data_IF_069491675603
#
_entry.id   IF_069491675603
#
_cell.length_a   1.000
_cell.length_b   1.000
_cell.length_c   1.000
_cell.angle_alpha   90.00
_cell.angle_beta   90.00
_cell.angle_gamma   90.00
#
_symmetry.space_group_name_H-M   'P 1'
#
loop_
_entity.id
_entity.type
_entity.pdbx_description
1 polymer ?
#
# COMPACT_ATOMS: atom_id res chain seq x y z
N UNK A 1 -36.78 -10.11 -8.29
CA UNK A 1 -35.56 -10.38 -8.87
C UNK A 1 -34.54 -8.83 -8.40
N UNK A 2 -35.14 -8.24 -8.75
CA UNK A 2 -34.52 -6.75 -7.86
C UNK A 2 -34.17 -6.73 -5.93
N UNK A 3 -34.73 -7.29 -5.56
CA UNK A 3 -34.66 -7.07 -3.91
C UNK A 3 -33.40 -8.23 -3.91
N UNK A 4 -32.79 -9.40 -4.39
CA UNK A 4 -32.01 -10.48 -4.66
C UNK A 4 -30.52 -9.55 -5.05
N UNK A 5 -30.65 -8.44 -5.94
CA UNK A 5 -29.38 -7.62 -6.52
C UNK A 5 -28.76 -6.89 -5.54
N UNK A 6 -29.94 -5.72 -4.66
CA UNK A 6 -29.77 -4.62 -4.19
C UNK A 6 -29.13 -5.74 -2.17
N UNK A 7 -29.15 -6.74 -2.00
CA UNK A 7 -28.99 -7.54 -1.15
C UNK A 7 -27.16 -8.14 -1.06
N UNK A 8 -27.21 -8.10 -2.60
CA UNK A 8 -26.13 -8.74 -2.84
C UNK A 8 -24.54 -7.70 -2.66
N UNK A 9 -25.35 -6.83 -3.75
CA UNK A 9 -24.84 -5.57 -3.83
C UNK A 9 -24.11 -5.03 -2.46
N UNK A 10 -25.32 -5.14 -1.14
CA UNK A 10 -24.62 -4.12 -0.46
C UNK A 10 -23.79 -5.47 0.58
N UNK A 11 -23.66 -6.71 0.16
CA UNK A 11 -22.81 -8.04 0.86
C UNK A 11 -21.69 -7.74 0.09
N UNK A 12 -21.56 -7.22 -0.74
CA UNK A 12 -20.13 -6.92 -2.02
C UNK A 12 -19.25 -5.84 -0.89
N UNK A 13 -20.02 -4.67 -0.22
CA UNK A 13 -19.21 -3.59 0.14
C UNK A 13 -18.38 -4.31 1.59
N UNK A 14 -17.23 -3.36 1.86
CA UNK A 14 -16.38 -3.57 2.89
C UNK A 14 -17.49 -3.55 4.17
N UNK A 15 -17.33 -4.88 4.88
CA UNK A 15 -18.04 -5.01 6.61
C UNK A 15 -18.40 -3.50 7.18
N UNK A 16 -16.49 -3.30 7.35
CA UNK A 16 -16.18 -1.56 7.88
C UNK A 16 -17.06 -0.71 7.63
N UNK A 17 -17.42 -0.79 6.30
CA UNK A 17 -17.53 0.87 5.25
C UNK A 17 -19.05 0.54 5.27
N UNK A 18 -20.15 -0.77 5.74
CA UNK A 18 -21.41 -0.83 6.18
C UNK A 18 -21.68 -0.67 7.49
N UNK A 19 -20.78 -0.96 8.42
CA UNK A 19 -20.86 -1.00 9.57
C UNK A 19 -21.18 0.61 10.20
N UNK A 20 -20.10 1.13 9.34
CA UNK A 20 -19.71 3.04 9.76
C UNK A 20 -21.12 3.70 8.63
N UNK A 21 -21.49 3.40 7.69
CA UNK A 21 -22.65 4.20 6.76
C UNK A 21 -23.90 4.04 7.92
N UNK A 22 -24.14 2.35 8.62
CA UNK A 22 -25.28 2.17 9.49
C UNK A 22 -25.28 2.80 10.97
N UNK A 23 -23.91 3.18 11.22
CA UNK A 23 -23.58 4.00 12.57
C UNK A 23 -24.29 5.21 12.43
N UNK A 24 -23.62 5.76 11.00
CA UNK A 24 -23.87 7.40 10.57
C UNK A 24 -25.50 7.82 10.84
N UNK A 25 -25.93 6.68 9.60
CA UNK A 25 -27.46 6.91 9.55
C UNK A 25 -28.37 6.55 10.46
N UNK A 26 -27.91 5.90 11.81
CA UNK A 26 -28.86 5.44 13.22
C UNK A 26 -28.51 6.38 14.15
N UNK A 27 -27.16 7.53 14.21
CA UNK A 27 -27.07 8.43 14.96
C UNK A 27 -27.69 9.47 14.28
N UNK A 28 -27.43 9.79 13.10
CA UNK A 28 -28.71 11.22 12.70
C UNK A 28 -29.90 10.90 13.09
N UNK A 29 -30.38 9.55 12.66
CA UNK A 29 -32.01 9.16 13.14
C UNK A 29 -32.23 9.12 14.61
N UNK A 30 -31.21 9.33 15.51
CA UNK A 30 -31.29 8.73 16.86
C UNK A 30 -31.41 10.33 17.32
N UNK A 31 -30.80 11.47 16.84
CA UNK A 31 -31.05 12.87 16.71
C UNK A 31 -32.42 13.38 16.00
N UNK A 32 -32.98 13.23 15.48
CA UNK A 32 -34.21 13.59 14.98
C UNK A 32 -35.44 12.95 15.64
N UNK A 33 -35.24 12.08 16.27
CA UNK A 33 -36.23 11.26 17.39
C UNK A 33 -36.02 12.22 18.59
N UNK A 34 -35.23 13.23 18.76
CA UNK A 34 -35.13 13.68 19.81
C UNK A 34 -34.59 13.02 21.02
N UNK A 35 -34.25 11.82 20.56
CA UNK A 35 -33.81 10.86 21.68
C UNK A 35 -32.45 11.70 22.59
N UNK A 36 -31.00 12.00 21.54
CA UNK A 36 -30.54 12.28 21.78
C UNK A 36 -30.11 13.95 21.33
N UNK A 37 -29.56 14.91 22.04
CA UNK A 37 -29.92 16.46 22.09
C UNK A 37 -28.09 16.61 21.28
N UNK A 38 -28.07 17.13 20.30
CA UNK A 38 -27.23 17.76 19.47
C UNK A 38 -25.79 18.01 20.21
N UNK A 39 -26.01 18.33 21.09
CA UNK A 39 -25.03 19.41 22.24
C UNK A 39 -24.45 18.16 22.93
N UNK A 40 -24.88 16.75 23.13
CA UNK A 40 -24.36 15.94 24.29
C UNK A 40 -23.14 15.28 23.05
N UNK A 41 -23.42 15.54 21.45
CA UNK A 41 -22.91 14.68 20.91
C UNK A 41 -21.28 15.97 20.21
N UNK A 42 -21.67 17.05 20.23
CA UNK A 42 -20.51 18.17 20.67
C UNK A 42 -18.93 17.62 21.28
N UNK A 43 -17.89 18.13 20.45
CA UNK A 43 -16.82 17.91 21.21
C UNK A 43 -16.10 18.58 22.00
N UNK A 44 -16.50 18.11 23.69
CA UNK A 44 -16.09 19.50 24.83
C UNK A 44 -14.62 18.30 25.15
N UNK A 45 -13.35 18.63 24.82
CA UNK A 45 -12.42 17.95 25.55
C UNK A 45 -12.44 18.35 27.22
N UNK A 46 -12.65 19.15 27.75
CA UNK A 46 -12.79 19.32 29.27
C UNK A 46 -13.30 18.24 29.82
N UNK A 47 -14.94 17.82 29.38
CA UNK A 47 -15.47 16.81 29.77
C UNK A 47 -15.05 15.43 29.11
N UNK A 48 -14.57 14.89 28.44
CA UNK A 48 -13.82 13.84 28.03
C UNK A 48 -12.75 13.48 28.97
N UNK A 49 -11.70 14.58 29.42
CA UNK A 49 -10.53 14.26 30.32
C UNK A 49 -11.02 14.40 31.79
N UNK A 50 -11.93 15.12 32.24
CA UNK A 50 -12.24 15.34 34.01
C UNK A 50 -13.34 14.26 34.06
N UNK A 51 -14.03 13.74 33.35
CA UNK A 51 -15.18 12.48 33.70
C UNK A 51 -15.57 11.80 32.71
N UNK A 52 -14.31 10.88 31.68
CA UNK A 52 -14.17 10.12 31.30
C UNK A 52 -15.44 9.21 29.87
N UNK A 53 -15.48 10.62 29.16
CA UNK A 53 -16.83 10.39 28.78
C UNK A 53 -16.64 10.19 27.19
N UNK A 54 -15.86 8.80 27.09
CA UNK A 54 -14.75 8.95 25.92
C UNK A 54 -15.51 8.44 24.43
N UNK A 55 -17.58 7.86 24.88
CA UNK A 55 -18.39 7.82 23.53
C UNK A 55 -18.28 9.08 22.83
N UNK A 56 -17.82 10.21 23.26
CA UNK A 56 -18.37 11.58 22.39
C UNK A 56 -17.14 11.50 21.61
N UNK A 57 -15.78 11.22 21.84
CA UNK A 57 -14.88 11.09 20.84
C UNK A 57 -15.80 9.96 19.22
N UNK A 58 -16.17 9.17 19.91
CA UNK A 58 -16.97 7.98 18.79
C UNK A 58 -18.03 8.65 17.85
N UNK A 59 -18.89 9.12 18.61
CA UNK A 59 -19.84 9.99 18.27
C UNK A 59 -19.95 10.98 17.61
N UNK A 60 -18.75 11.40 17.75
CA UNK A 60 -18.02 13.34 16.73
C UNK A 60 -18.10 12.61 15.23
N UNK A 61 -17.41 11.81 15.21
CA UNK A 61 -17.26 11.79 13.63
C UNK A 61 -18.15 10.83 13.08
N UNK A 62 -19.14 10.19 13.81
CA UNK A 62 -20.14 9.61 13.27
C UNK A 62 -21.93 10.40 12.95
N UNK A 63 -21.34 11.98 13.41
CA UNK A 63 -22.45 12.81 13.44
C UNK A 63 -22.19 13.77 12.04
N UNK A 64 -22.44 13.64 11.27
CA UNK A 64 -22.48 15.08 10.29
C UNK A 64 -23.51 15.75 9.61
N UNK A 65 -24.38 16.08 10.71
CA UNK A 65 -24.83 17.25 11.10
C UNK A 65 -26.38 16.59 11.02
N UNK A 66 -27.61 17.67 10.73
CA UNK A 66 -29.00 17.19 10.18
C UNK A 66 -29.34 16.64 9.32
N UNK A 67 -30.51 15.75 9.18
CA UNK A 67 -30.81 15.39 7.98
C UNK A 67 -31.24 16.50 7.00
N UNK A 68 -30.06 16.46 5.64
CA UNK A 68 -30.43 17.45 4.45
C UNK A 68 -29.32 16.92 3.67
N UNK A 69 -29.20 17.80 2.83
CA UNK A 69 -28.40 18.06 1.63
C UNK A 69 -27.30 17.62 2.03
N UNK A 70 -26.83 17.96 2.85
CA UNK A 70 -25.72 18.01 3.31
C UNK A 70 -24.55 17.12 3.78
N UNK A 71 -25.59 16.32 4.64
CA UNK A 71 -25.87 15.15 4.93
C UNK A 71 -25.11 13.80 3.99
N UNK A 72 -26.28 14.09 3.07
CA UNK A 72 -26.35 12.97 1.84
C UNK A 72 -24.88 13.30 1.27
N UNK A 73 -23.96 14.53 1.03
CA UNK A 73 -22.76 14.59 0.30
C UNK A 73 -21.79 14.02 0.93
N UNK A 74 -22.01 14.26 2.39
CA UNK A 74 -20.64 13.85 3.04
C UNK A 74 -21.12 12.20 3.24
N UNK A 75 -22.06 11.62 2.97
CA UNK A 75 -22.03 10.04 3.34
C UNK A 75 -21.69 9.41 1.75
N UNK A 76 -21.93 9.70 0.57
CA UNK A 76 -21.49 9.57 -0.60
C UNK A 76 -19.79 9.82 -0.50
N UNK A 77 -19.39 10.81 -0.15
CA UNK A 77 -17.77 11.26 0.06
C UNK A 77 -17.25 10.08 0.66
N UNK A 78 -17.77 9.95 2.16
CA UNK A 78 -17.17 8.44 3.15
C UNK A 78 -17.39 7.95 1.94
N UNK A 79 -18.39 7.16 1.15
CA UNK A 79 -18.27 5.99 0.67
C UNK A 79 -17.36 5.57 -0.43
N UNK A 80 -17.28 6.74 -1.27
CA UNK A 80 -16.16 6.93 -2.16
C UNK A 80 -14.45 7.00 -1.81
N UNK A 81 -14.82 7.13 -0.39
CA UNK A 81 -13.41 7.43 0.30
C UNK A 81 -12.91 6.21 0.39
N UNK A 82 -13.27 5.05 1.41
CA UNK A 82 -13.81 3.73 1.60
C UNK A 82 -13.13 3.22 0.25
N UNK A 83 -14.19 3.15 -0.89
CA UNK A 83 -13.57 2.68 -1.93
C UNK A 83 -12.48 2.78 -2.40
N UNK A 84 -11.66 4.14 -2.66
CA UNK A 84 -10.50 4.41 -2.73
C UNK A 84 -9.21 3.61 -2.19
N UNK A 85 -9.71 4.02 -0.90
CA UNK A 85 -8.60 3.32 0.04
C UNK A 85 -8.12 1.55 0.14
N UNK A 86 -9.78 1.02 -0.18
CA UNK A 86 -9.67 -0.31 -0.55
C UNK A 86 -8.49 -0.53 -1.92
N UNK A 87 -9.04 0.51 -2.81
CA UNK A 87 -8.25 0.05 -3.94
C UNK A 87 -6.92 0.53 -4.17
N UNK A 88 -6.21 1.53 -3.22
CA UNK A 88 -4.60 2.01 -2.82
C UNK A 88 -4.50 0.31 -1.94
N UNK A 89 -5.12 0.20 -1.47
CA UNK A 89 -4.23 -1.77 -0.11
C UNK A 89 -3.96 -2.55 -1.19
N UNK A 90 -4.88 -2.64 -2.42
CA UNK A 90 -4.58 -3.60 -3.13
C UNK A 90 -3.80 -3.15 -4.16
N UNK A 91 -3.56 -1.92 -4.89
CA UNK A 91 -2.72 -1.44 -5.69
C UNK A 91 -0.95 -1.40 -4.92
N UNK A 92 -1.05 -1.41 -3.93
CA UNK A 92 0.07 -1.18 -2.75
C UNK A 92 0.65 -2.41 -2.68
N UNK A 93 -0.04 -3.49 -2.68
CA UNK A 93 0.38 -4.96 -2.47
C UNK A 93 0.75 -5.41 -4.32
N UNK A 94 0.55 -4.88 -5.10
CA UNK A 94 1.05 -5.00 -6.90
C UNK A 94 2.30 -4.17 -6.31
N UNK A 95 2.47 -2.86 -5.92
CA UNK A 95 3.79 -2.25 -6.30
C UNK A 95 4.46 -2.88 -5.40
N UNK A 96 4.72 -3.44 -3.86
CA UNK A 96 5.38 -4.03 -3.30
C UNK A 96 6.03 -5.17 -3.94
N UNK A 97 5.38 -5.90 -4.82
CA UNK A 97 5.71 -7.22 -5.06
C UNK A 97 6.08 -6.73 -6.94
N UNK A 98 6.02 -5.67 -7.48
CA UNK A 98 6.73 -5.23 -8.69
C UNK A 98 8.42 -4.92 -8.13
N UNK A 99 8.63 -4.09 -6.90
CA UNK A 99 9.79 -3.25 -6.34
C UNK A 99 10.79 -4.94 -6.24
N UNK A 100 9.82 -5.66 -5.64
CA UNK A 100 10.51 -6.73 -4.85
C UNK A 100 10.96 -7.57 -6.19
N UNK A 101 10.25 -7.69 -7.20
CA UNK A 101 10.84 -7.95 -8.26
C UNK A 101 11.85 -7.48 -9.15
N UNK A 102 11.87 -5.76 -9.20
CA UNK A 102 12.63 -5.47 -9.54
C UNK A 102 14.10 -5.48 -9.35
N UNK A 103 13.87 -5.03 -7.81
CA UNK A 103 15.36 -5.33 -6.74
C UNK A 103 16.11 -7.20 -6.87
N UNK A 104 15.44 -8.30 -7.10
CA UNK A 104 15.61 -9.93 -7.24
C UNK A 104 15.84 -10.05 -8.40
N UNK A 105 15.78 -9.22 -9.26
CA UNK A 105 16.29 -9.48 -11.08
C UNK A 105 17.63 -8.74 -11.36
N UNK A 106 17.99 -7.34 -10.03
CA UNK A 106 19.24 -6.73 -9.81
C UNK A 106 20.25 -7.42 -9.18
N UNK A 107 19.56 -8.19 -8.43
CA UNK A 107 20.81 -8.49 -6.94
C UNK A 107 20.68 -10.59 -7.19
N UNK A 108 21.19 -11.12 -8.52
CA UNK A 108 20.80 -12.55 -8.61
C UNK A 108 21.78 -13.67 -7.86
N UNK A 109 22.60 -13.17 -7.70
CA UNK A 109 23.60 -13.95 -6.59
C UNK A 109 24.04 -14.20 -5.57
N UNK A 110 22.62 -12.98 -4.72
CA UNK A 110 22.39 -13.08 -3.58
C UNK A 110 21.60 -14.39 -2.95
N UNK A 111 21.90 -15.30 -2.10
CA UNK A 111 21.11 -16.49 -1.48
C UNK A 111 20.50 -15.40 -0.40
N UNK A 112 18.97 -15.48 -0.36
CA UNK A 112 18.26 -15.24 0.89
C UNK A 112 17.72 -16.80 1.15
N UNK A 113 17.77 -16.27 3.21
CA UNK A 113 17.47 -17.29 3.99
C UNK A 113 16.15 -17.21 4.64
N UNK A 114 15.03 -17.79 4.20
CA UNK A 114 13.95 -17.43 4.96
C UNK A 114 13.54 -18.19 5.97
N UNK A 115 13.51 -17.32 7.09
CA UNK A 115 12.80 -18.45 8.34
C UNK A 115 14.17 -19.18 8.95
N UNK A 116 15.22 -19.01 8.12
CA UNK A 116 16.18 -19.96 8.48
C UNK A 116 16.14 -21.43 8.27
N UNK A 117 15.11 -21.65 7.56
CA UNK A 117 14.65 -23.12 7.44
C UNK A 117 14.99 -23.23 5.82
N UNK A 118 14.81 -22.23 4.56
CA UNK A 118 14.81 -22.38 3.31
C UNK A 118 15.46 -21.22 2.77
N UNK A 119 16.40 -22.01 1.99
CA UNK A 119 17.60 -20.91 1.33
C UNK A 119 17.32 -20.90 -0.28
N UNK A 120 16.89 -20.10 -0.68
CA UNK A 120 16.86 -19.44 -2.19
C UNK A 120 17.66 -18.25 -2.73
N UNK A 121 17.88 -18.19 -4.27
CA UNK A 121 18.30 -17.10 -5.15
C UNK A 121 17.36 -16.63 -5.13
N UNK A 122 17.70 -15.02 -4.54
CA UNK A 122 16.84 -13.60 -5.12
C UNK A 122 15.66 -13.47 -5.85
N UNK A 123 16.13 -13.97 -7.28
CA UNK A 123 14.92 -13.90 -8.40
C UNK A 123 13.53 -14.96 -8.28
N UNK A 124 13.65 -15.83 -7.06
CA UNK A 124 13.29 -16.65 -6.72
C UNK A 124 12.55 -16.32 -5.74
N UNK A 125 12.48 -15.13 -4.94
CA UNK A 125 11.64 -14.48 -3.91
C UNK A 125 10.40 -13.81 -4.35
N UNK A 126 10.09 -12.97 -5.10
CA UNK A 126 8.16 -12.52 -5.76
C UNK A 126 7.53 -13.89 -6.21
N UNK A 127 8.53 -15.12 -6.12
CA UNK A 127 7.04 -16.49 -6.38
C UNK A 127 7.23 -16.92 -4.96
N UNK A 128 7.82 -17.17 -4.35
CA UNK A 128 7.78 -17.64 -2.51
C UNK A 128 6.67 -16.24 -2.53
N UNK A 129 6.81 -15.18 -2.36
CA UNK A 129 5.84 -14.71 -1.71
C UNK A 129 4.56 -14.33 -2.19
N UNK A 130 4.34 -14.65 -3.65
CA UNK A 130 3.41 -15.60 -4.18
C UNK A 130 2.47 -16.08 -3.81
N UNK A 131 3.91 -17.74 -3.96
CA UNK A 131 2.89 -19.05 -2.80
C UNK A 131 2.52 -18.59 -1.36
N UNK A 132 3.26 -17.86 -0.72
CA UNK A 132 3.21 -17.38 0.44
C UNK A 132 0.53 -16.40 0.76
N UNK A 133 1.12 -15.60 -0.94
CA UNK A 133 -0.17 -14.78 -0.51
C UNK A 133 -1.39 -15.66 -0.73
N UNK A 134 -1.01 -17.09 -1.25
CA UNK A 134 -1.78 -18.10 -2.05
C UNK A 134 -2.39 -18.17 -0.77
N UNK A 135 -1.37 -19.66 0.10
CA UNK A 135 -1.66 -19.84 1.45
C UNK A 135 -2.58 -18.93 2.48
N UNK A 136 -2.20 -17.68 2.29
CA UNK A 136 -3.10 -16.79 3.16
C UNK A 136 -4.33 -16.38 2.58
N UNK A 137 -4.49 -16.98 1.33
CA UNK A 137 -6.18 -16.47 0.54
C UNK A 137 -5.93 -15.49 0.11
N UNK A 138 -4.72 -14.49 -0.05
CA UNK A 138 -4.82 -13.23 -0.56
C UNK A 138 -5.31 -13.50 -2.22
N UNK A 139 -5.17 -12.75 -3.20
CA UNK A 139 -5.75 -12.31 -4.39
C UNK A 139 -4.35 -12.37 -4.90
N UNK A 140 -3.79 -13.96 -5.56
CA UNK A 140 -2.56 -14.24 -6.67
C UNK A 140 -3.40 -13.32 -7.85
N UNK A 141 -3.90 -12.68 -8.71
CA UNK A 141 -4.08 -12.23 -9.71
C UNK A 141 -3.00 -10.72 -9.61
N UNK A 142 -3.28 -10.26 -8.14
CA UNK A 142 -2.32 -8.48 -7.64
C UNK A 142 -1.25 -9.08 -8.25
N UNK A 143 -0.76 -10.02 -6.72
CA UNK A 143 0.73 -10.54 -7.36
C UNK A 143 1.57 -10.85 -8.71
N UNK A 144 0.64 -11.44 -9.50
CA UNK A 144 1.13 -12.23 -10.66
C UNK A 144 0.77 -10.59 -11.66
N UNK A 145 0.15 -9.79 -11.56
CA UNK A 145 0.09 -8.36 -12.18
C UNK A 145 1.19 -7.46 -11.49
N UNK A 146 1.87 -7.77 -10.23
CA UNK A 146 3.12 -7.09 -9.70
C UNK A 146 4.00 -7.38 -10.76
N UNK A 147 4.20 -8.80 -10.80
CA UNK A 147 4.95 -9.47 -11.04
C UNK A 147 5.40 -9.37 -12.83
N UNK A 148 4.59 -9.05 -13.63
CA UNK A 148 4.08 -8.84 -14.82
C UNK A 148 4.73 -7.28 -15.12
N UNK A 149 4.36 -6.24 -14.21
CA UNK A 149 4.68 -4.84 -14.64
C UNK A 149 6.00 -4.77 -14.18
N UNK A 150 6.52 -5.60 -13.27
CA UNK A 150 7.87 -5.52 -12.86
C UNK A 150 8.89 -6.11 -14.16
N UNK A 151 8.46 -7.47 -14.70
CA UNK A 151 9.11 -7.85 -15.86
C UNK A 151 9.12 -6.99 -16.53
N UNK A 152 8.15 -6.26 -17.24
CA UNK A 152 7.97 -4.98 -18.25
C UNK A 152 9.21 -3.57 -17.87
N UNK A 153 9.29 -3.25 -16.86
CA UNK A 153 9.79 -2.59 -16.16
C UNK A 153 11.18 -2.92 -16.20
N UNK A 154 11.87 -4.39 -15.47
CA UNK A 154 13.35 -4.39 -15.97
C UNK A 154 12.97 -4.75 -17.10
N UNK A 155 12.38 -5.36 -18.21
CA UNK A 155 13.13 -5.55 -19.80
C UNK A 155 13.62 -4.06 -20.23
N UNK A 156 12.58 -3.20 -20.23
CA UNK A 156 12.59 -1.82 -20.66
C UNK A 156 13.68 -1.31 -20.22
N UNK A 157 13.98 -1.28 -19.22
CA UNK A 157 15.14 -0.42 -18.10
C UNK A 157 16.59 -1.66 -17.99
N UNK A 158 16.52 -2.31 -18.17
CA UNK A 158 17.57 -3.23 -18.14
C UNK A 158 18.26 -4.26 -18.88
N UNK A 159 17.09 -4.46 -19.91
CA UNK A 159 17.45 -5.67 -21.02
C UNK A 159 17.36 -4.94 -22.38
N UNK A 160 16.37 -3.85 -22.78
CA UNK A 160 16.30 -3.47 -23.70
C UNK A 160 17.61 -2.26 -24.42
N UNK A 161 18.37 -1.65 -23.62
CA UNK A 161 19.46 -0.53 -23.51
C UNK A 161 20.50 -1.83 -23.79
N UNK A 162 20.59 -2.72 -23.35
CA UNK A 162 21.68 -4.05 -23.23
C UNK A 162 21.85 -4.15 -24.62
N UNK A 163 20.87 -4.53 -25.65
CA UNK A 163 20.82 -5.37 -26.65
C UNK A 163 21.44 -4.23 -28.00
N UNK A 164 22.08 -5.06 -29.08
CA UNK A 164 22.86 -4.31 -29.89
C UNK A 164 21.55 -2.95 -30.94
N UNK A 165 21.43 -1.99 -30.41
CA UNK A 165 20.51 -0.73 -30.83
C UNK A 165 19.77 -0.24 -30.01
N UNK A 166 19.93 -0.61 -28.82
CA UNK A 166 19.12 -0.70 -27.56
C UNK A 166 19.00 1.39 -27.28
N UNK A 167 18.02 1.85 -27.14
CA UNK A 167 18.21 3.29 -26.46
C UNK A 167 17.67 3.33 -25.22
N UNK A 168 18.48 4.21 -24.25
CA UNK A 168 17.43 4.28 -22.78
C UNK A 168 16.46 5.00 -23.06
N UNK A 169 15.54 4.11 -22.78
CA UNK A 169 14.09 4.82 -23.12
C UNK A 169 13.62 5.77 -21.31
N UNK A 170 13.85 5.29 -20.90
CA UNK A 170 13.98 5.71 -19.38
C UNK A 170 15.06 6.87 -18.57
N UNK A 171 15.07 7.92 -19.91
CA UNK A 171 15.95 8.78 -18.97
C UNK A 171 15.88 9.51 -18.14
N UNK A 172 16.64 9.19 -16.83
CA UNK A 172 16.14 10.30 -15.32
C UNK A 172 16.48 11.58 -15.64
N UNK A 173 15.61 12.66 -15.56
CA UNK A 173 15.09 13.97 -15.89
C UNK A 173 16.64 14.32 -14.94
N UNK A 174 16.99 15.21 -16.10
CA UNK A 174 18.10 16.24 -15.24
C UNK A 174 18.11 17.03 -14.05
N UNK A 175 17.02 17.33 -13.08
CA UNK A 175 17.06 17.88 -12.58
C UNK A 175 16.91 16.75 -11.24
N UNK A 176 17.00 15.98 -11.74
CA UNK A 176 17.15 15.03 -10.16
C UNK A 176 18.61 14.34 -10.22
N UNK A 177 19.27 14.29 -11.61
CA UNK A 177 20.57 14.44 -11.45
C UNK A 177 21.81 15.73 -11.07
N UNK A 178 20.83 16.77 -11.21
CA UNK A 178 21.35 18.35 -10.72
C UNK A 178 21.67 17.37 -9.32
N UNK A 179 20.33 17.16 -8.64
CA UNK A 179 19.90 17.29 -7.08
C UNK A 179 20.55 16.30 -6.35
N UNK A 180 20.47 15.34 -6.91
CA UNK A 180 21.20 14.20 -6.26
C UNK A 180 22.67 13.41 -6.87
N UNK A 181 22.99 13.78 -7.96
CA UNK A 181 24.50 13.80 -8.30
C UNK A 181 25.14 13.74 -7.08
N UNK A 182 26.11 12.67 -6.14
CA UNK A 182 27.03 12.79 -5.03
C UNK A 182 28.16 13.54 -5.88
N UNK A 183 29.13 14.35 -4.87
CA UNK A 183 29.69 15.13 -4.89
C UNK A 183 31.14 14.16 -5.98
N UNK A 184 31.95 14.85 -6.32
CA UNK A 184 33.15 14.45 -7.11
C UNK A 184 33.73 12.88 -7.03
N UNK A 185 33.63 11.75 -7.39
CA UNK A 185 34.52 10.83 -6.89
C UNK A 185 35.83 10.70 -6.46
N UNK A 186 35.94 10.75 -4.76
CA UNK A 186 37.07 11.32 -4.14
C UNK A 186 38.14 10.18 -4.55
N UNK A 187 39.30 10.36 -5.10
CA UNK A 187 40.18 9.75 -5.47
C UNK A 187 41.17 9.23 -4.35
N UNK A 188 40.85 9.37 -3.49
CA UNK A 188 41.57 8.55 -2.32
C UNK A 188 40.35 7.64 -1.81
N UNK A 189 39.05 7.54 -2.23
CA UNK A 189 38.34 6.86 -2.07
C UNK A 189 38.84 5.20 -2.87
N UNK A 190 39.03 4.41 -1.73
CA UNK A 190 39.22 2.73 -1.98
C UNK A 190 37.94 2.05 -1.76
N UNK A 191 37.38 1.37 -2.98
CA UNK A 191 36.18 0.77 -2.92
C UNK A 191 35.89 -0.21 -1.86
N UNK A 192 35.00 -0.84 -1.18
CA UNK A 192 35.13 -1.53 -0.28
C UNK A 192 35.11 -3.22 -0.62
N UNK A 193 35.96 -4.06 0.42
CA UNK A 193 36.83 -4.98 -0.61
C UNK A 193 35.71 -5.76 -1.38
N UNK A 194 34.72 -5.69 -0.74
CA UNK A 194 33.71 -6.73 -1.95
C UNK A 194 32.74 -5.46 -2.99
N UNK A 195 33.36 -4.53 -3.11
CA UNK A 195 32.56 -4.26 -4.28
C UNK A 195 34.11 -4.17 -5.35
N UNK A 196 35.37 -4.39 -5.26
CA UNK A 196 36.63 -4.49 -6.19
C UNK A 196 36.44 -5.55 -6.99
N UNK A 197 36.38 -5.59 -8.41
CA UNK A 197 36.36 -6.42 -9.38
C UNK A 197 37.49 -7.34 -9.25
N UNK A 198 37.64 -8.51 -8.89
CA UNK A 198 39.37 -9.47 -8.69
C UNK A 198 39.52 -10.48 -7.69
N UNK A 199 38.61 -9.56 -6.45
CA UNK A 199 39.38 -9.79 -5.33
C UNK A 199 38.73 -11.48 -4.72
N UNK A 200 39.14 -12.36 -4.61
CA UNK A 200 38.65 -13.61 -4.51
C UNK A 200 38.64 -14.03 -2.97
N UNK A 201 37.38 -14.70 -2.71
CA UNK A 201 36.83 -15.02 -1.14
C UNK A 201 37.41 -15.30 -0.66
N UNK A 202 38.27 -15.90 -0.76
CA UNK A 202 39.76 -16.41 0.18
C UNK A 202 40.75 -15.45 0.78
N UNK A 203 40.98 -14.03 0.35
CA UNK A 203 42.05 -13.35 0.28
C UNK A 203 40.83 -11.94 1.77
N UNK A 204 39.78 -12.64 1.71
CA UNK A 204 38.76 -11.75 2.48
C UNK A 204 38.67 -12.11 4.19
N UNK A 205 39.36 -13.45 4.40
CA UNK A 205 39.69 -13.76 5.98
C UNK A 205 41.13 -13.85 6.71
N UNK A 206 41.59 -12.82 5.56
CA UNK A 206 42.94 -13.24 6.76
C UNK A 206 43.46 -11.79 6.86
#
# INVERSE_FOLDING_TARGET
MAQRGLAAEFWQVPAVTRAYTAACVLTTAAVQLELITPFQLYFNPDLIFRKFQVWRLVTNFLFFGPLGFSFFFNMLFLFQLFGLLASLFFLGQAFTIMLVYVWSRRNPDLRMNFFGLLNFQAPFLPWVLMGFSLLLGNSVLVDLLGIAVGHIYYFLEDVFPNQPGGKKLLLTPSFLKLIFDDPEEDPNYRPLPEEQPGMDPVDRQQ
#
